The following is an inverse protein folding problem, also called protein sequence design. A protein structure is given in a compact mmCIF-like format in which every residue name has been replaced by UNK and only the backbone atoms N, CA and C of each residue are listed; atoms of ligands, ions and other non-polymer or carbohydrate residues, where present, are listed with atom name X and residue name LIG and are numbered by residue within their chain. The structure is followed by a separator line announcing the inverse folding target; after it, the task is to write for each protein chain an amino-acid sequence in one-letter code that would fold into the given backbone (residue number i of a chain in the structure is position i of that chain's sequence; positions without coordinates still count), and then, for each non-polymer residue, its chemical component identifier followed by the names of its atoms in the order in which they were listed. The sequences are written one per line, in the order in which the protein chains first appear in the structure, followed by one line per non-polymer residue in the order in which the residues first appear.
data_IF_880354442007
#
_entry.id   IF_880354442007
#
_cell.length_a   1.000
_cell.length_b   1.000
_cell.length_c   1.000
_cell.angle_alpha   90.00
_cell.angle_beta   90.00
_cell.angle_gamma   90.00
#
_symmetry.space_group_name_H-M   'P 1'
#
loop_
_entity.id
_entity.type
_entity.pdbx_description
1 polymer ?
#
# COMPACT_ATOMS: atom_id res chain seq x y z
N UNK A 1 18.67 21.99 42.44
CA UNK A 1 17.41 21.35 42.14
C UNK A 1 17.61 20.87 40.21
N UNK A 2 18.45 19.75 40.26
CA UNK A 2 18.34 19.40 38.99
C UNK A 2 16.66 19.43 37.79
N UNK A 3 16.72 20.15 37.17
CA UNK A 3 15.41 19.50 36.07
C UNK A 3 15.99 18.87 34.86
N UNK A 4 16.12 17.34 35.04
CA UNK A 4 16.22 16.67 33.84
C UNK A 4 14.91 17.11 33.36
N UNK A 5 15.41 17.65 31.90
CA UNK A 5 14.76 17.86 30.74
C UNK A 5 14.90 16.23 29.90
N UNK A 6 13.52 15.48 29.95
CA UNK A 6 13.16 14.33 29.18
C UNK A 6 12.61 14.72 27.77
N UNK A 7 13.98 15.16 27.35
CA UNK A 7 13.89 15.35 25.86
C UNK A 7 12.80 13.85 24.99
N UNK A 8 11.33 13.81 25.04
CA UNK A 8 10.99 12.95 24.24
C UNK A 8 11.50 12.48 22.77
N UNK A 9 11.66 11.79 22.41
CA UNK A 9 12.64 11.53 21.25
C UNK A 9 11.10 10.77 20.39
N UNK A 10 10.21 12.13 20.13
CA UNK A 10 9.37 11.00 18.39
C UNK A 10 9.99 10.73 17.20
N UNK A 11 10.04 9.33 17.39
CA UNK A 11 10.72 8.39 16.49
C UNK A 11 9.85 8.84 15.31
N UNK A 12 9.53 9.42 14.45
CA UNK A 12 8.85 9.52 12.88
C UNK A 12 9.31 8.59 11.81
N UNK A 13 8.56 7.48 12.50
CA UNK A 13 8.25 5.87 10.86
C UNK A 13 8.19 6.82 9.93
N UNK A 14 9.25 7.09 9.19
CA UNK A 14 8.62 7.68 7.80
C UNK A 14 8.72 6.17 7.00
N UNK A 15 6.94 6.38 7.09
CA UNK A 15 6.84 5.03 5.93
C UNK A 15 7.13 5.57 4.34
N UNK A 16 8.43 5.18 4.02
CA UNK A 16 8.62 5.65 2.43
C UNK A 16 8.00 4.49 1.78
N UNK A 17 6.59 5.54 1.08
CA UNK A 17 5.98 4.63 -0.29
C UNK A 17 7.14 4.65 -1.01
N UNK A 18 7.37 3.60 -2.00
CA UNK A 18 8.32 3.32 -3.08
C UNK A 18 7.27 4.20 -4.40
N UNK A 19 8.29 4.74 -5.16
CA UNK A 19 7.64 5.44 -6.52
C UNK A 19 7.03 4.68 -7.40
N UNK A 20 7.35 3.40 -7.18
CA UNK A 20 5.87 2.69 -8.12
C UNK A 20 4.75 2.37 -7.74
N UNK A 21 4.03 3.28 -6.71
CA UNK A 21 2.73 3.48 -6.07
C UNK A 21 2.59 2.06 -5.11
N UNK A 22 3.51 1.19 -5.27
CA UNK A 22 3.28 0.15 -4.09
C UNK A 22 3.65 0.37 -2.97
N UNK A 23 3.14 0.19 -2.09
CA UNK A 23 3.29 0.45 -0.44
C UNK A 23 3.94 -1.31 0.02
N UNK A 24 5.23 -1.25 -0.61
CA UNK A 24 6.01 -2.20 -0.15
C UNK A 24 6.54 -1.92 1.17
N UNK A 25 6.46 -0.86 2.48
CA UNK A 25 6.75 -0.71 3.26
C UNK A 25 5.77 -0.85 4.76
N UNK A 26 4.52 -1.59 4.32
CA UNK A 26 3.18 -1.30 4.76
C UNK A 26 3.37 -2.91 5.79
N UNK A 27 4.70 -3.31 5.96
CA UNK A 27 4.33 -4.25 7.35
C UNK A 27 4.74 -5.53 6.38
N UNK A 28 5.31 -6.52 6.97
CA UNK A 28 6.21 -7.45 6.17
C UNK A 28 5.26 -8.85 5.26
N UNK A 29 4.96 -8.61 4.13
CA UNK A 29 3.95 -8.68 3.05
C UNK A 29 4.58 -10.42 3.04
N UNK A 30 4.58 -11.19 4.23
CA UNK A 30 4.90 -12.39 3.67
C UNK A 30 3.98 -13.24 2.52
N UNK A 31 4.64 -13.86 2.02
CA UNK A 31 3.68 -14.89 1.02
C UNK A 31 3.10 -14.26 -0.76
N UNK A 32 3.41 -12.58 -0.29
CA UNK A 32 3.78 -12.59 -2.19
C UNK A 32 2.35 -11.79 -2.31
N UNK A 33 1.29 -10.98 -1.11
CA UNK A 33 0.40 -9.70 -1.01
C UNK A 33 1.61 -8.41 -1.47
N UNK A 34 0.70 -7.51 -1.65
CA UNK A 34 1.47 -6.50 -2.06
C UNK A 34 0.20 -5.11 -1.93
N UNK A 35 0.37 -4.11 -0.83
CA UNK A 35 -0.51 -3.61 -0.88
C UNK A 35 -0.24 -2.18 -1.79
N UNK A 36 -1.42 -1.52 -2.40
CA UNK A 36 -0.78 -0.55 -3.29
C UNK A 36 -1.99 0.36 -3.86
N UNK A 37 -1.55 2.10 -4.09
CA UNK A 37 -2.83 2.66 -4.41
C UNK A 37 -2.74 2.59 -5.99
N UNK A 38 -3.70 1.96 -6.38
CA UNK A 38 -4.26 1.73 -7.82
C UNK A 38 -3.86 3.20 -8.45
N UNK A 39 -3.18 2.98 -9.76
CA UNK A 39 -2.60 3.86 -10.56
C UNK A 39 -3.86 3.84 -12.07
N UNK A 40 -3.61 4.99 -12.75
CA UNK A 40 -3.96 4.70 -14.22
C UNK A 40 -3.10 3.48 -15.08
N UNK A 41 -2.15 3.07 -14.74
CA UNK A 41 -1.01 2.21 -15.28
C UNK A 41 -1.67 0.97 -14.75
N UNK A 42 -1.98 0.75 -13.67
CA UNK A 42 -2.52 -0.68 -13.08
C UNK A 42 -3.31 -1.29 -13.89
N UNK A 43 -4.48 -0.25 -14.06
CA UNK A 43 -6.10 -0.51 -14.65
C UNK A 43 -5.64 -1.00 -16.43
N UNK A 44 -4.68 -0.50 -16.91
CA UNK A 44 -4.53 -1.15 -18.04
C UNK A 44 -3.85 -2.37 -17.88
N UNK A 45 -2.48 -2.56 -16.54
CA UNK A 45 -1.82 -3.47 -16.63
C UNK A 45 -1.77 -4.86 -16.26
N UNK A 46 -2.97 -4.69 -15.48
CA UNK A 46 -3.96 -5.86 -14.67
C UNK A 46 -5.27 -6.14 -14.98
N UNK A 47 -5.53 -6.95 -16.43
CA UNK A 47 -6.65 -7.04 -16.55
C UNK A 47 -7.78 -7.58 -15.78
N UNK A 48 -8.98 -7.13 -15.37
CA UNK A 48 -9.95 -7.49 -14.70
C UNK A 48 -10.20 -6.31 -13.81
N UNK A 49 -9.23 -5.62 -13.00
CA UNK A 49 -9.37 -4.50 -12.00
C UNK A 49 -10.64 -3.59 -12.45
N UNK A 50 -10.43 -3.28 -14.05
CA UNK A 50 -11.09 -2.02 -13.77
C UNK A 50 -12.68 -2.44 -14.57
N UNK A 51 -13.11 -4.16 -14.42
CA UNK A 51 -13.96 -4.80 -13.44
C UNK A 51 -14.76 -4.54 -12.64
N UNK A 52 -13.94 -4.18 -11.40
CA UNK A 52 -14.76 -3.74 -10.13
C UNK A 52 -15.21 -2.48 -9.81
N UNK A 53 -16.63 -2.79 -9.93
CA UNK A 53 -17.30 -0.97 -9.53
C UNK A 53 -16.61 -0.56 -8.29
N UNK A 54 -15.57 -0.67 -7.79
CA UNK A 54 -15.64 -0.04 -6.72
C UNK A 54 -13.66 -0.32 -6.16
N UNK A 55 -13.43 -0.58 -7.92
CA UNK A 55 -11.58 -0.22 -7.64
C UNK A 55 -11.42 1.23 -9.05
N UNK A 56 -11.20 2.17 -8.74
CA UNK A 56 -10.64 3.29 -9.13
C UNK A 56 -9.12 4.06 -9.34
N UNK A 57 -8.61 4.66 -9.96
CA UNK A 57 -7.68 5.05 -9.54
C UNK A 57 -7.65 6.35 -7.93
N UNK A 58 -6.74 5.81 -7.55
CA UNK A 58 -6.64 5.87 -5.90
C UNK A 58 -7.26 5.27 -4.99
N UNK A 59 -7.96 4.45 -5.44
CA UNK A 59 -8.31 3.06 -4.25
C UNK A 59 -7.08 2.70 -3.60
N UNK A 60 -6.89 1.93 -2.58
CA UNK A 60 -5.66 1.16 -2.04
C UNK A 60 -6.32 -0.36 -1.95
N UNK A 61 -5.88 -1.30 -2.09
CA UNK A 61 -5.97 -2.45 -2.18
C UNK A 61 -5.01 -3.85 -1.84
N UNK A 62 -4.91 -4.62 -1.19
CA UNK A 62 -4.43 -5.49 -1.22
C UNK A 62 -4.30 -6.98 -2.13
N UNK A 63 -3.71 -7.27 -2.23
CA UNK A 63 -3.79 -8.46 -3.37
C UNK A 63 -2.47 -9.04 -3.62
N UNK A 64 -2.79 -10.47 -4.26
CA UNK A 64 -1.59 -11.12 -4.43
C UNK A 64 -1.12 -11.22 -5.88
N UNK A 65 0.03 -11.23 -6.22
CA UNK A 65 0.97 -10.37 -7.51
C UNK A 65 2.27 -11.72 -7.69
N UNK A 66 1.45 -12.79 -8.76
CA UNK A 66 3.30 -13.58 -8.89
C UNK A 66 3.28 -13.46 -10.52
N UNK A 67 4.42 -13.61 -10.78
CA UNK A 67 4.80 -12.82 -12.53
C UNK A 67 4.46 -11.82 -13.39
N UNK A 68 4.15 -11.04 -12.82
CA UNK A 68 3.00 -10.37 -13.13
C UNK A 68 1.91 -10.10 -13.21
N UNK A 69 1.16 -11.17 -12.85
CA UNK A 69 -0.47 -11.45 -12.88
C UNK A 69 -0.89 -11.57 -11.48
N UNK A 70 -2.18 -10.60 -11.59
CA UNK A 70 -3.22 -10.25 -10.05
C UNK A 70 -4.07 -11.18 -10.39
N UNK A 71 -4.25 -11.53 -9.04
CA UNK A 71 -5.19 -12.89 -8.95
C UNK A 71 -6.52 -11.85 -8.44
N UNK A 72 -7.42 -12.23 -9.01
CA UNK A 72 -8.67 -10.99 -8.68
C UNK A 72 -9.18 -11.40 -7.41
N UNK A 73 -9.38 -12.70 -6.87
CA UNK A 73 -9.72 -13.20 -5.59
C UNK A 73 -9.52 -13.15 -4.60
N UNK A 74 -7.71 -12.57 -4.87
CA UNK A 74 -7.02 -12.10 -3.68
C UNK A 74 -7.18 -10.56 -3.30
N UNK A 75 -7.73 -10.16 -3.86
CA UNK A 75 -8.54 -8.30 -4.09
C UNK A 75 -8.97 -8.44 -2.89
N UNK A 76 -8.44 -7.10 -1.55
CA UNK A 76 -9.31 -6.96 -0.63
C UNK A 76 -8.73 -5.36 -0.59
N UNK A 77 -9.72 -4.36 -0.84
CA UNK A 77 -9.87 -2.92 -0.77
C UNK A 77 -10.09 -2.61 0.95
N UNK A 78 -8.87 -1.85 0.47
CA UNK A 78 -8.39 -1.00 2.29
C UNK A 78 -9.18 0.38 2.53
N UNK A 79 -9.45 0.74 3.37
CA UNK A 79 -9.79 2.21 3.63
C UNK A 79 -8.89 3.16 3.58
N UNK A 80 -7.39 3.05 3.81
CA UNK A 80 -6.30 3.70 3.88
C UNK A 80 -5.40 2.83 3.52
N UNK A 81 -4.24 3.61 2.11
CA UNK A 81 -2.91 3.51 1.76
C UNK A 81 -2.27 4.05 2.62
N UNK A 82 -1.31 2.83 3.34
CA UNK A 82 -0.19 3.07 4.27
C UNK A 82 0.69 3.92 4.05
N UNK A 83 0.53 4.57 2.83
CA UNK A 83 1.67 5.35 2.11
C UNK A 83 1.35 7.10 2.46
N UNK A 84 -0.23 7.14 2.98
CA UNK A 84 -1.16 8.32 2.73
C UNK A 84 -0.72 8.94 4.75
N UNK A 85 -0.65 9.70 4.80
CA UNK A 85 -0.28 10.80 6.07
C UNK A 85 -1.20 11.74 5.89
#
# INVERSE_FOLDING_TARGET
MKRIFHTLIIISIISSCDQDSKCNNCGDVYGGYVTMKITANDLTKYQGLAQFENIEVGTCIQAFIQEEQLFLDSIKILDKCCCEF
#
